data_IF_910601549938
#
_entry.id   IF_910601549938
#
_cell.length_a   1.000
_cell.length_b   1.000
_cell.length_c   1.000
_cell.angle_alpha   90.00
_cell.angle_beta   90.00
_cell.angle_gamma   90.00
#
_symmetry.space_group_name_H-M   'P 1'
#
loop_
_entity.id
_entity.type
_entity.pdbx_description
1 polymer ?
#
# COMPACT_ATOMS: atom_id res chain seq x y z
N UNK A 1 9.53 34.37 -18.09
CA UNK A 1 9.36 34.60 -16.59
C UNK A 1 9.97 33.46 -16.11
N UNK A 2 10.54 33.27 -14.86
CA UNK A 2 11.19 32.06 -14.20
C UNK A 2 10.14 31.95 -13.10
N UNK A 3 9.63 30.78 -12.90
CA UNK A 3 8.74 30.55 -11.99
C UNK A 3 9.64 30.83 -10.54
N UNK A 4 8.85 31.68 -9.80
CA UNK A 4 9.10 32.16 -8.39
C UNK A 4 8.91 31.23 -7.62
N UNK A 5 9.86 30.73 -6.46
CA UNK A 5 9.66 30.04 -5.67
C UNK A 5 8.54 30.17 -4.61
N UNK A 6 7.69 29.22 -4.23
CA UNK A 6 6.72 29.91 -3.45
C UNK A 6 7.74 29.97 -1.72
N UNK A 7 7.79 30.60 -1.23
CA UNK A 7 8.18 30.82 0.42
C UNK A 7 7.20 30.44 0.66
N UNK A 8 7.43 29.26 1.71
CA UNK A 8 6.58 29.36 3.11
C UNK A 8 6.34 29.76 3.82
N UNK A 9 5.12 30.19 4.53
CA UNK A 9 4.92 32.22 5.23
C UNK A 9 5.95 31.69 6.71
N UNK A 10 6.02 32.38 6.79
CA UNK A 10 6.93 33.05 7.96
C UNK A 10 6.22 31.97 9.19
N UNK A 11 5.10 32.50 8.65
CA UNK A 11 3.88 32.06 10.56
C UNK A 11 4.01 30.49 10.74
N UNK A 12 3.60 29.63 9.51
CA UNK A 12 3.93 28.42 9.67
C UNK A 12 5.02 27.79 10.13
N UNK A 13 6.80 28.73 9.66
CA UNK A 13 7.32 27.74 10.09
C UNK A 13 7.23 28.18 11.86
N UNK A 14 7.01 29.33 12.43
CA UNK A 14 7.56 29.88 13.50
C UNK A 14 6.53 28.65 14.43
N UNK A 15 5.00 29.03 13.58
CA UNK A 15 3.80 27.63 14.73
C UNK A 15 4.76 26.21 14.92
N UNK A 16 5.12 25.90 13.94
CA UNK A 16 6.35 24.66 13.55
C UNK A 16 6.62 24.86 14.60
N UNK A 17 7.88 25.98 14.87
CA UNK A 17 8.86 25.79 15.80
C UNK A 17 8.80 26.19 17.28
N UNK A 18 7.18 26.78 17.34
CA UNK A 18 7.01 26.77 18.71
C UNK A 18 6.14 25.04 19.10
N UNK A 19 5.49 24.80 18.16
CA UNK A 19 5.01 23.04 18.73
C UNK A 19 5.98 22.04 18.85
N UNK A 20 7.56 22.00 18.48
CA UNK A 20 8.46 21.57 18.12
C UNK A 20 9.38 21.80 19.77
N UNK A 21 9.20 22.88 19.95
CA UNK A 21 9.96 23.27 20.97
C UNK A 21 9.05 22.96 22.41
N UNK A 22 7.80 22.86 22.40
CA UNK A 22 6.86 22.33 23.28
C UNK A 22 7.01 20.99 23.45
N UNK A 23 7.25 19.88 22.32
CA UNK A 23 7.79 18.28 22.45
C UNK A 23 8.53 18.28 23.19
N UNK A 24 9.33 19.06 23.13
CA UNK A 24 11.05 18.34 24.00
C UNK A 24 11.62 17.16 23.10
N UNK A 25 11.56 16.95 21.86
CA UNK A 25 12.10 15.87 21.13
C UNK A 25 13.63 15.82 21.91
N UNK A 26 13.51 14.05 21.93
CA UNK A 26 14.82 13.45 22.60
C UNK A 26 15.36 12.81 21.25
N UNK A 27 15.97 13.44 20.38
CA UNK A 27 16.73 12.83 19.20
C UNK A 27 17.49 14.05 18.07
N UNK A 28 18.50 13.42 17.90
CA UNK A 28 19.15 14.62 16.26
C UNK A 28 19.38 13.16 15.54
N UNK A 29 18.59 13.30 14.51
CA UNK A 29 19.28 12.53 13.33
C UNK A 29 20.30 13.35 12.48
N UNK A 30 21.04 12.71 11.91
CA UNK A 30 22.23 12.92 11.43
C UNK A 30 22.00 12.89 10.04
N UNK A 31 20.43 12.70 9.26
CA UNK A 31 20.59 12.42 8.43
C UNK A 31 20.39 13.95 7.51
N UNK A 32 21.38 14.12 6.66
CA UNK A 32 21.32 15.43 5.71
C UNK A 32 20.52 15.43 4.23
N UNK A 33 20.79 14.84 4.01
CA UNK A 33 19.46 14.22 2.92
C UNK A 33 18.38 15.23 3.05
N UNK A 34 18.13 15.94 1.79
CA UNK A 34 16.85 16.63 1.65
C UNK A 34 15.43 15.83 1.59
N UNK A 35 14.22 16.23 1.66
CA UNK A 35 13.14 15.37 1.87
C UNK A 35 13.24 15.08 0.41
N UNK A 36 13.03 13.73 -0.16
CA UNK A 36 12.44 13.58 -1.69
C UNK A 36 11.27 13.38 -1.92
N UNK A 37 10.28 13.88 -2.29
CA UNK A 37 8.91 13.44 -2.69
C UNK A 37 8.55 13.38 -4.31
N UNK A 38 7.57 13.39 -4.64
CA UNK A 38 7.02 13.50 -5.73
C UNK A 38 7.49 12.15 -6.75
N UNK A 39 7.76 12.05 -8.15
CA UNK A 39 8.57 11.05 -9.03
C UNK A 39 9.60 10.85 -8.71
N UNK A 40 10.47 10.24 -9.34
CA UNK A 40 12.03 9.46 -9.22
C UNK A 40 11.71 9.05 -10.36
N UNK A 41 12.71 10.04 -11.24
CA UNK A 41 13.18 10.00 -12.85
C UNK A 41 13.95 8.84 -12.71
N UNK A 42 14.93 8.82 -12.14
CA UNK A 42 16.40 7.49 -12.37
C UNK A 42 15.68 6.16 -12.01
N UNK A 43 14.61 6.36 -10.99
CA UNK A 43 13.95 4.56 -10.70
C UNK A 43 12.73 4.28 -11.70
N UNK A 44 12.10 4.84 -12.68
CA UNK A 44 10.83 5.06 -13.37
C UNK A 44 12.02 3.69 -14.66
N UNK A 45 13.21 4.53 -14.91
CA UNK A 45 14.09 3.71 -15.87
C UNK A 45 14.63 2.29 -15.28
N UNK A 46 13.99 2.11 -14.13
CA UNK A 46 15.16 0.81 -13.33
C UNK A 46 13.70 0.04 -13.40
N UNK A 47 12.47 0.63 -13.38
CA UNK A 47 11.55 -0.54 -13.59
C UNK A 47 11.89 -1.84 -14.03
N UNK A 48 11.28 -3.24 -13.78
CA UNK A 48 11.52 -4.58 -14.37
C UNK A 48 10.31 -4.13 -15.87
N UNK A 49 10.65 -4.98 -16.68
CA UNK A 49 10.41 -5.22 -17.96
C UNK A 49 8.92 -5.55 -17.68
N UNK A 50 8.93 -6.81 -17.20
CA UNK A 50 7.28 -6.97 -16.78
C UNK A 50 6.37 -5.89 -16.27
N UNK A 51 7.20 -4.93 -15.45
CA UNK A 51 5.72 -4.28 -14.83
C UNK A 51 5.72 -3.30 -15.93
N UNK A 52 7.07 -3.13 -16.91
CA UNK A 52 6.70 -1.82 -17.51
C UNK A 52 5.38 -2.33 -18.71
N UNK A 53 5.30 -3.32 -19.04
CA UNK A 53 4.77 -3.95 -19.76
C UNK A 53 3.29 -3.90 -19.36
N UNK A 54 3.53 -4.62 -18.29
CA UNK A 54 1.54 -4.25 -17.13
C UNK A 54 1.14 -2.81 -17.04
N UNK A 55 2.46 -2.15 -16.78
CA UNK A 55 1.96 -0.83 -16.91
C UNK A 55 1.31 -0.15 -18.03
N UNK A 56 2.16 -0.43 -18.91
CA UNK A 56 1.87 0.20 -20.78
C UNK A 56 0.18 -0.35 -21.16
N UNK A 57 0.20 -1.35 -20.88
CA UNK A 57 -1.26 -2.26 -20.81
C UNK A 57 -2.32 -1.53 -20.15
N UNK A 58 -1.96 -1.38 -19.26
CA UNK A 58 -3.21 -0.56 -18.42
C UNK A 58 -2.91 1.24 -17.96
N UNK A 59 -2.09 1.49 -19.46
CA UNK A 59 -2.30 3.48 -19.57
C UNK A 59 -1.49 3.68 -18.07
N UNK A 60 -0.74 3.51 -17.20
CA UNK A 60 -0.14 3.90 -15.96
C UNK A 60 1.22 4.60 -16.31
N UNK A 61 0.78 5.92 -16.53
CA UNK A 61 2.05 6.99 -17.13
C UNK A 61 3.56 7.36 -15.71
N UNK A 62 4.34 6.41 -16.38
CA UNK A 62 5.70 6.57 -15.99
C UNK A 62 6.36 7.30 -16.36
N UNK A 63 6.11 8.51 -16.92
CA UNK A 63 6.85 9.18 -18.26
C UNK A 63 7.51 10.15 -16.69
N UNK A 64 7.08 10.70 -15.97
CA UNK A 64 7.99 11.53 -14.93
C UNK A 64 8.93 10.94 -14.33
N UNK A 65 8.99 9.64 -13.95
CA UNK A 65 9.49 8.99 -12.92
C UNK A 65 8.36 7.71 -12.16
N UNK A 66 9.07 6.75 -11.37
CA UNK A 66 8.24 5.75 -10.81
C UNK A 66 8.98 5.19 -9.10
N UNK A 67 9.10 5.33 -8.22
CA UNK A 67 7.35 5.58 -7.82
C UNK A 67 7.41 7.22 -7.42
N UNK A 68 5.98 7.49 -6.94
CA UNK A 68 5.91 8.48 -6.83
C UNK A 68 5.83 8.64 -4.94
N UNK A 69 6.62 9.36 -4.38
CA UNK A 69 6.40 9.66 -3.27
C UNK A 69 5.29 11.09 -2.75
N UNK A 70 4.21 11.10 -1.37
CA UNK A 70 3.69 11.80 -1.18
C UNK A 70 4.29 13.01 -0.56
N UNK A 71 4.38 13.91 -1.25
CA UNK A 71 4.79 15.62 -0.87
C UNK A 71 4.43 16.03 0.73
N UNK A 72 5.82 16.18 0.76
CA UNK A 72 6.04 16.70 2.78
C UNK A 72 4.80 17.28 2.92
N UNK A 73 4.03 18.02 2.28
CA UNK A 73 2.67 18.78 3.46
C UNK A 73 1.89 17.87 3.99
N UNK A 74 1.95 16.50 3.05
CA UNK A 74 0.71 15.56 3.83
C UNK A 74 1.61 14.61 4.58
N UNK A 75 2.34 14.50 5.05
CA UNK A 75 3.07 13.63 5.71
C UNK A 75 3.08 14.55 7.24
N UNK A 76 2.66 13.62 8.08
CA UNK A 76 2.31 14.18 9.73
C UNK A 76 3.81 14.27 10.16
N UNK A 77 3.96 15.17 10.49
CA UNK A 77 5.47 15.55 11.32
C UNK A 77 5.50 14.93 12.35
N UNK A 78 4.41 15.20 13.62
CA UNK A 78 4.71 14.97 14.81
C UNK A 78 3.65 13.24 15.03
N UNK A 79 3.60 12.76 16.38
CA UNK A 79 2.75 11.80 16.48
C UNK A 79 1.50 11.73 16.90
N UNK A 80 1.45 13.24 17.31
CA UNK A 80 -0.05 13.50 17.51
C UNK A 80 -0.74 13.69 16.31
N UNK A 81 -0.04 14.02 15.45
CA UNK A 81 -0.64 14.31 13.96
C UNK A 81 -0.97 12.73 13.02
N UNK A 82 0.01 11.57 13.66
CA UNK A 82 -0.01 10.69 12.96
C UNK A 82 -1.32 9.88 13.74
N UNK A 83 -1.45 10.07 15.22
CA UNK A 83 -2.48 9.57 16.06
C UNK A 83 -3.85 10.24 15.25
N UNK A 84 -3.81 11.40 15.13
CA UNK A 84 -5.50 12.25 14.51
C UNK A 84 -5.64 11.58 12.72
N UNK A 85 -4.63 11.21 12.03
CA UNK A 85 -5.29 10.42 10.96
C UNK A 85 -6.13 9.15 10.87
N UNK A 86 -7.73 9.29 10.76
CA UNK A 86 -8.29 8.17 10.50
C UNK A 86 -8.59 8.04 12.16
N UNK A 87 -8.92 8.56 12.84
CA UNK A 87 -9.24 8.44 14.07
C UNK A 87 -10.37 8.59 14.87
N UNK A 88 -11.61 8.67 13.95
CA UNK A 88 -12.53 8.80 13.69
C UNK A 88 -13.26 7.20 13.11
N UNK A 89 -14.74 7.07 14.51
CA UNK A 89 -15.14 5.74 13.73
C UNK A 89 -15.94 5.94 12.29
N UNK A 90 -15.63 5.17 11.22
CA UNK A 90 -16.27 5.01 9.76
C UNK A 90 -17.13 4.09 9.75
N UNK A 91 -18.12 4.15 8.74
CA UNK A 91 -19.21 3.35 8.61
C UNK A 91 -18.41 1.82 7.96
N UNK A 92 -18.54 0.82 8.19
CA UNK A 92 -17.99 -0.70 8.05
C UNK A 92 -19.03 -1.53 8.03
N UNK A 93 -18.83 -1.88 6.37
CA UNK A 93 -19.74 -3.04 6.29
C UNK A 93 -18.65 -4.14 5.93
N UNK A 94 -19.08 -5.44 6.78
CA UNK A 94 -18.62 -6.40 7.21
C UNK A 94 -19.07 -7.44 5.69
N UNK A 95 -18.24 -7.22 4.66
CA UNK A 95 -18.76 -8.49 3.24
C UNK A 95 -18.79 -9.73 3.17
N UNK A 96 -17.71 -10.36 4.31
CA UNK A 96 -18.29 -11.65 4.46
C UNK A 96 -19.28 -12.36 5.38
N UNK A 97 -19.68 -11.13 5.51
CA UNK A 97 -21.66 -11.53 6.64
C UNK A 97 -22.72 -11.80 5.36
N UNK A 98 -22.64 -11.07 3.75
CA UNK A 98 -23.53 -11.37 2.87
C UNK A 98 -22.72 -12.50 2.29
N UNK A 99 -21.36 -12.80 2.25
CA UNK A 99 -21.61 -14.04 1.46
C UNK A 99 -22.67 -15.69 1.70
N UNK A 100 -22.64 -15.96 0.82
CA UNK A 100 -22.89 -17.71 0.80
C UNK A 100 -22.01 -18.64 1.85
N UNK A 101 -22.49 -18.96 3.13
CA UNK A 101 -21.52 -19.82 3.94
C UNK A 101 -20.74 -21.04 3.64
N UNK A 102 -21.45 -21.47 2.62
CA UNK A 102 -20.68 -22.35 1.52
C UNK A 102 -19.95 -22.05 0.27
N UNK A 103 -19.71 -21.15 0.26
CA UNK A 103 -18.78 -19.81 -1.07
C UNK A 103 -19.12 -20.92 -2.52
N UNK A 104 -20.26 -21.19 -2.73
CA UNK A 104 -20.61 -22.08 -3.88
C UNK A 104 -20.16 -21.12 -5.36
N UNK A 105 -20.65 -19.99 -5.40
CA UNK A 105 -20.46 -18.71 -6.29
C UNK A 105 -18.81 -18.71 -6.91
N UNK A 106 -18.01 -18.70 -5.33
CA UNK A 106 -16.82 -18.70 -5.66
C UNK A 106 -15.95 -19.85 -5.90
N UNK A 107 -16.32 -21.19 -5.39
CA UNK A 107 -15.95 -22.31 -5.49
C UNK A 107 -16.39 -23.22 -6.92
N UNK A 108 -17.51 -23.07 -7.24
CA UNK A 108 -18.28 -23.40 -8.47
C UNK A 108 -17.37 -22.95 -9.68
N UNK A 109 -16.86 -21.21 -9.76
CA UNK A 109 -16.21 -20.73 -10.56
C UNK A 109 -14.51 -21.14 -10.90
N UNK A 110 -14.11 -21.53 -9.64
CA UNK A 110 -12.95 -22.00 -9.69
C UNK A 110 -12.74 -23.29 -10.52
N UNK A 111 -11.30 -23.08 -11.08
CA UNK A 111 -11.09 -24.77 -11.61
C UNK A 111 -10.53 -25.42 -10.07
N UNK A 112 -9.86 -25.02 -9.70
CA UNK A 112 -9.79 -26.18 -8.21
C UNK A 112 -9.68 -24.75 -6.70
N UNK A 113 -9.34 -25.45 -5.71
CA UNK A 113 -9.54 -25.23 -4.50
C UNK A 113 -8.75 -25.97 -3.79
N UNK A 114 -7.20 -25.13 -3.26
CA UNK A 114 -6.17 -26.13 -2.83
C UNK A 114 -6.03 -25.37 -1.32
N UNK A 115 -6.30 -26.24 -0.39
CA UNK A 115 -5.92 -25.68 1.19
C UNK A 115 -4.40 -26.10 1.46
N UNK A 116 -3.50 -24.87 1.62
CA UNK A 116 -2.24 -25.26 1.30
C UNK A 116 -1.54 -25.95 2.78
N UNK A 117 -2.60 -25.38 3.69
CA UNK A 117 -2.18 -26.23 5.36
C UNK A 117 -3.79 -26.62 5.97
N UNK A 118 -3.61 -27.09 7.09
CA UNK A 118 -5.05 -27.16 7.67
C UNK A 118 -6.24 -26.02 7.91
N UNK A 119 -4.92 -24.88 8.52
CA UNK A 119 -5.55 -24.17 9.18
C UNK A 119 -5.67 -22.72 8.34
N UNK A 120 -4.44 -22.51 7.33
CA UNK A 120 -4.50 -20.84 7.16
C UNK A 120 -4.32 -21.40 5.84
N UNK A 121 -4.15 -20.17 4.89
CA UNK A 121 -3.46 -20.64 3.57
C UNK A 121 -5.05 -21.31 2.45
N UNK A 122 -5.25 -20.57 1.40
CA UNK A 122 -6.43 -21.08 0.14
C UNK A 122 -5.84 -20.56 -0.84
N UNK A 123 -5.04 -21.55 -2.34
CA UNK A 123 -5.36 -21.05 -3.68
C UNK A 123 -6.48 -21.32 -4.41
N UNK A 124 -6.82 -20.51 -4.96
CA UNK A 124 -7.69 -20.29 -5.65
C UNK A 124 -7.55 -20.37 -6.93
N UNK A 125 -7.62 -21.40 -7.90
CA UNK A 125 -7.37 -21.84 -9.64
C UNK A 125 -7.85 -21.14 -10.67
N UNK A 126 -7.63 -20.70 -11.60
CA UNK A 126 -8.49 -20.72 -13.04
C UNK A 126 -9.75 -19.07 -12.87
N UNK A 127 -9.53 -18.45 -11.78
CA UNK A 127 -10.45 -17.09 -11.64
C UNK A 127 -9.50 -15.60 -11.57
N UNK A 128 -9.78 -14.37 -12.12
CA UNK A 128 -9.51 -12.94 -12.40
C UNK A 128 -10.01 -12.71 -11.17
N UNK A 129 -9.33 -11.73 -10.24
CA UNK A 129 -9.63 -10.90 -9.35
C UNK A 129 -10.59 -10.00 -10.21
N UNK A 130 -10.14 -9.17 -11.22
CA UNK A 130 -10.72 -8.70 -12.15
C UNK A 130 -12.49 -8.59 -12.39
N UNK A 131 -12.60 -10.15 -12.62
CA UNK A 131 -13.91 -10.45 -13.01
C UNK A 131 -14.91 -11.46 -12.27
N UNK A 132 -14.58 -11.03 -10.80
CA UNK A 132 -15.60 -11.69 -9.74
C UNK A 132 -16.47 -10.58 -9.96
N UNK A 133 -17.73 -11.27 -9.57
CA UNK A 133 -19.41 -10.55 -9.13
C UNK A 133 -19.15 -10.47 -8.02
N UNK A 134 -19.73 -9.45 -7.35
CA UNK A 134 -19.83 -9.02 -6.10
C UNK A 134 -20.47 -9.96 -5.42
N UNK A 135 -21.07 -11.37 -5.52
CA UNK A 135 -21.28 -12.48 -4.61
C UNK A 135 -19.86 -12.96 -4.57
N UNK A 136 -19.55 -13.63 -5.59
CA UNK A 136 -18.11 -13.88 -5.12
C UNK A 136 -17.07 -13.29 -4.45
N UNK A 137 -16.97 -11.64 -4.61
CA UNK A 137 -16.28 -10.37 -3.92
C UNK A 137 -16.68 -10.56 -2.28
N UNK A 138 -17.42 -11.19 -1.62
CA UNK A 138 -18.35 -11.17 -0.46
C UNK A 138 -17.82 -12.40 -0.15
N UNK A 139 -18.10 -13.46 -0.47
CA UNK A 139 -17.67 -14.73 -0.45
C UNK A 139 -15.93 -15.12 -0.13
N UNK A 140 -15.05 -14.18 -1.29
CA UNK A 140 -13.93 -14.54 -0.58
C UNK A 140 -13.55 -13.56 0.04
N UNK A 141 -14.29 -12.54 0.61
CA UNK A 141 -13.90 -11.50 1.76
C UNK A 141 -14.29 -12.75 3.60
N UNK A 142 -15.57 -13.40 2.92
CA UNK A 142 -15.47 -14.89 4.15
C UNK A 142 -14.67 -16.18 4.14
N UNK A 143 -14.02 -16.01 3.12
CA UNK A 143 -12.96 -17.02 2.81
C UNK A 143 -11.58 -16.78 3.17
N UNK A 144 -11.15 -15.34 3.04
CA UNK A 144 -10.42 -14.49 3.79
C UNK A 144 -10.18 -14.69 5.23
N UNK A 145 -11.25 -14.19 6.20
CA UNK A 145 -11.18 -14.23 7.52
C UNK A 145 -11.76 -15.76 7.88
N UNK A 146 -11.45 -16.72 7.42
CA UNK A 146 -11.39 -18.13 7.90
C UNK A 146 -10.38 -18.70 7.64
N UNK A 147 -9.45 -18.08 6.78
CA UNK A 147 -8.21 -18.99 5.69
C UNK A 147 -6.98 -18.17 6.19
N UNK A 148 -7.14 -17.13 6.18
CA UNK A 148 -6.34 -15.85 6.79
C UNK A 148 -5.93 -15.43 5.69
N UNK A 149 -5.13 -15.91 4.34
CA UNK A 149 -4.66 -15.64 3.40
C UNK A 149 -5.01 -16.51 2.40
N UNK A 150 -5.66 -15.77 1.46
CA UNK A 150 -5.72 -16.49 -0.11
C UNK A 150 -4.91 -16.04 -1.24
N UNK A 151 -4.99 -16.76 -1.94
CA UNK A 151 -3.69 -17.05 -3.51
C UNK A 151 -4.49 -16.67 -4.65
N UNK A 152 -4.20 -15.85 -5.31
CA UNK A 152 -4.45 -16.02 -6.94
C UNK A 152 -3.64 -15.82 -7.77
N UNK A 153 -2.29 -16.92 -8.37
CA UNK A 153 -2.14 -16.92 -9.83
C UNK A 153 -2.40 -16.05 -11.00
N UNK A 154 -1.33 -15.73 -11.62
CA UNK A 154 -1.68 -15.59 -12.78
C UNK A 154 -2.29 -14.35 -13.59
N UNK A 155 -2.77 -13.20 -12.09
CA UNK A 155 -3.23 -12.33 -12.46
C UNK A 155 -3.58 -11.04 -13.37
N UNK A 156 -4.14 -10.74 -14.33
CA UNK A 156 -3.92 -9.97 -15.17
C UNK A 156 -4.67 -8.43 -14.46
N UNK A 157 -4.10 -8.11 -13.66
CA UNK A 157 -4.74 -6.47 -12.79
C UNK A 157 -3.81 -5.63 -13.09
N UNK A 158 -4.75 -4.70 -13.00
CA UNK A 158 -4.20 -3.45 -13.13
C UNK A 158 -4.19 -2.91 -11.67
N UNK A 159 -3.29 -1.83 -11.23
CA UNK A 159 -3.31 -1.03 -10.51
C UNK A 159 -4.89 -0.41 -10.14
N UNK A 160 -5.35 -0.40 -11.11
CA UNK A 160 -6.86 1.20 -10.99
C UNK A 160 -7.89 -0.14 -10.19
N UNK A 161 -7.89 -1.43 -10.97
CA UNK A 161 -8.54 -2.59 -10.79
C UNK A 161 -8.36 -3.13 -9.09
N UNK A 162 -7.11 -3.27 -8.54
CA UNK A 162 -6.66 -3.46 -7.53
C UNK A 162 -7.79 -2.52 -6.05
N UNK A 163 -7.15 -1.07 -6.77
CA UNK A 163 -7.99 -0.18 -5.75
C UNK A 163 -9.39 -0.46 -5.56
N UNK A 164 -9.66 -0.33 -6.97
CA UNK A 164 -10.99 -0.92 -6.96
C UNK A 164 -11.98 -1.85 -5.97
N UNK A 165 -11.22 -3.17 -6.00
CA UNK A 165 -11.59 -4.20 -5.22
C UNK A 165 -11.36 -4.06 -4.02
N UNK A 166 -10.29 -2.97 -3.15
CA UNK A 166 -10.01 -2.24 -2.29
C UNK A 166 -11.27 -1.93 -1.59
N UNK A 167 -11.69 -0.17 -2.08
CA UNK A 167 -12.81 -0.09 -1.99
C UNK A 167 -13.80 -1.03 -1.73
N UNK A 168 -14.50 -1.74 -2.43
CA UNK A 168 -15.38 -2.99 -2.61
C UNK A 168 -15.65 -3.62 -1.27
N UNK A 169 -14.13 -3.79 -0.64
CA UNK A 169 -14.28 -4.40 0.60
C UNK A 169 -13.99 -3.44 1.97
N UNK A 170 -13.93 -2.21 1.81
CA UNK A 170 -13.86 -1.58 2.39
C UNK A 170 -13.38 0.13 2.14
N UNK A 171 -13.01 1.13 3.15
CA UNK A 171 -12.05 1.99 3.29
C UNK A 171 -10.67 1.61 2.89
N UNK A 172 -10.58 1.96 2.13
CA UNK A 172 -8.66 1.98 1.08
C UNK A 172 -8.31 2.75 2.40
N UNK A 173 -7.00 2.39 3.03
CA UNK A 173 -6.17 2.98 3.79
C UNK A 173 -4.70 3.69 2.95
N UNK A 174 -4.33 4.87 3.38
CA UNK A 174 -3.61 5.60 2.59
C UNK A 174 -2.74 5.93 3.31
N UNK A 175 -1.56 5.20 2.92
CA UNK A 175 -0.42 5.10 3.95
C UNK A 175 0.66 6.75 3.93
N UNK A 176 0.49 7.27 4.85
CA UNK A 176 0.63 9.01 4.78
C UNK A 176 2.13 9.28 4.00
N UNK A 177 3.25 8.06 4.27
CA UNK A 177 4.42 8.69 3.55
C UNK A 177 5.02 7.13 2.83
N UNK A 178 4.28 6.37 2.51
CA UNK A 178 4.59 5.20 1.35
C UNK A 178 5.33 5.50 0.16
N UNK A 179 5.65 5.31 -0.66
CA UNK A 179 5.60 5.62 -1.89
C UNK A 179 4.57 4.82 -2.32
N UNK A 180 4.22 5.27 -3.40
CA UNK A 180 2.72 4.82 -4.30
C UNK A 180 2.91 5.04 -6.00
N UNK A 181 2.17 4.37 -6.63
CA UNK A 181 2.23 3.99 -7.95
C UNK A 181 2.36 5.02 -8.77
N UNK A 182 1.68 6.20 -8.14
CA UNK A 182 1.60 7.68 -8.97
C UNK A 182 0.59 8.56 -8.26
N UNK A 183 0.27 9.48 -8.37
CA UNK A 183 -0.54 10.51 -8.04
C UNK A 183 -1.98 10.32 -6.85
N UNK A 184 -2.44 10.03 -8.01
CA UNK A 184 -3.94 9.45 -8.06
C UNK A 184 -4.15 7.68 -7.50
N UNK A 185 -3.52 7.00 -6.91
CA UNK A 185 -3.51 5.72 -6.90
C UNK A 185 -2.71 6.00 -4.93
N UNK A 186 -3.85 6.80 -4.26
CA UNK A 186 -3.71 6.71 -2.91
C UNK A 186 -4.40 5.59 -2.49
N UNK A 187 -3.41 4.99 -1.98
CA UNK A 187 -3.63 3.63 -1.23
C UNK A 187 -3.44 2.20 -1.81
N UNK A 188 -2.36 2.54 -3.20
CA UNK A 188 -1.27 1.47 -3.30
C UNK A 188 0.04 1.57 -3.03
N UNK A 189 0.35 1.23 -1.88
CA UNK A 189 1.51 1.55 -1.42
C UNK A 189 2.83 0.41 -2.17
N UNK A 190 3.77 1.00 -2.85
CA UNK A 190 4.67 0.18 -3.09
C UNK A 190 5.95 -0.18 -2.16
N UNK A 191 6.56 -1.81 -2.64
CA UNK A 191 7.61 -2.29 -1.61
C UNK A 191 8.17 -2.63 -3.34
N UNK A 192 9.60 -1.61 -3.22
CA UNK A 192 10.71 -2.12 -3.67
C UNK A 192 11.72 -1.75 -2.97
N UNK A 193 12.76 -3.09 -2.71
CA UNK A 193 13.85 -3.40 -1.90
C UNK A 193 14.94 -2.71 -2.70
N UNK A 194 15.30 -2.77 -4.05
CA UNK A 194 15.89 -2.21 -4.58
C UNK A 194 16.15 -0.68 -4.04
N UNK A 195 15.27 0.12 -4.58
CA UNK A 195 14.61 1.40 -4.57
C UNK A 195 15.20 1.84 -2.75
N UNK A 196 14.36 0.78 -1.80
CA UNK A 196 15.03 1.81 -0.77
C UNK A 196 16.06 1.29 -0.42
N UNK A 197 16.67 0.28 -0.52
CA UNK A 197 18.51 -0.57 -0.32
C UNK A 197 19.75 0.97 -0.41
N UNK A 198 19.12 1.30 -1.70
CA UNK A 198 20.11 2.65 -2.21
C UNK A 198 19.76 4.10 -2.11
N UNK A 199 17.90 4.71 -1.98
CA UNK A 199 17.99 5.28 -1.25
C UNK A 199 18.18 6.12 0.23
N UNK A 200 17.73 5.06 1.05
CA UNK A 200 18.29 4.92 2.61
C UNK A 200 19.44 4.21 3.01
N UNK A 201 20.31 3.65 1.77
CA UNK A 201 21.47 2.84 2.47
C UNK A 201 21.19 2.17 3.59
N UNK A 202 20.08 1.78 3.52
CA UNK A 202 20.13 0.01 4.28
C UNK A 202 20.51 -1.03 3.49
N UNK A 203 21.19 -1.74 3.98
CA UNK A 203 21.89 -3.00 3.70
C UNK A 203 20.68 -4.08 3.59
N UNK A 204 19.66 -4.07 2.70
CA UNK A 204 18.55 -5.08 2.81
C UNK A 204 19.04 -6.43 1.99
N UNK A 205 19.12 -7.29 2.34
CA UNK A 205 19.43 -8.83 1.98
C UNK A 205 18.61 -9.56 2.74
N UNK A 206 18.59 -10.72 1.77
CA UNK A 206 17.75 -12.02 2.37
C UNK A 206 18.20 -12.37 4.23
N UNK A 207 19.89 -12.74 4.20
CA UNK A 207 20.29 -12.47 5.78
C UNK A 207 20.28 -10.61 6.86
N UNK A 208 19.73 -10.45 6.09
CA UNK A 208 19.71 -8.87 7.10
C UNK A 208 18.53 -8.14 6.76
N UNK A 209 16.97 -8.92 6.35
CA UNK A 209 15.96 -8.86 6.10
C UNK A 209 14.73 -7.78 7.28
N UNK A 210 15.21 -8.73 8.05
CA UNK A 210 14.79 -8.30 9.34
C UNK A 210 15.17 -6.36 9.54
N UNK A 211 16.02 -5.75 8.84
CA UNK A 211 16.02 -4.14 8.86
C UNK A 211 15.11 -3.64 7.53
N UNK A 212 14.36 -3.95 7.05
CA UNK A 212 13.04 -3.75 6.41
C UNK A 212 11.78 -4.34 6.96
N UNK A 213 10.94 -5.28 5.82
CA UNK A 213 9.63 -5.50 6.56
C UNK A 213 9.65 -7.27 6.85
N UNK A 214 10.43 -8.22 6.94
CA UNK A 214 10.40 -8.88 7.77
C UNK A 214 10.68 -8.86 9.15
N UNK A 215 10.17 -8.32 9.81
CA UNK A 215 9.40 -9.08 11.24
C UNK A 215 8.02 -8.68 11.39
N UNK A 216 8.30 -9.51 12.22
CA UNK A 216 6.55 -10.51 12.58
C UNK A 216 5.82 -8.89 13.07
N UNK A 217 4.61 -8.40 12.44
CA UNK A 217 4.21 -7.55 12.28
C UNK A 217 2.28 -7.93 11.51
N UNK A 218 1.05 -6.81 12.12
CA UNK A 218 0.16 -6.42 11.55
C UNK A 218 -0.02 -5.16 10.71
N UNK A 219 -0.46 -5.06 9.80
CA UNK A 219 -0.21 -3.43 8.99
C UNK A 219 -0.63 -2.58 9.58
N UNK A 220 -0.42 -1.47 10.19
CA UNK A 220 -1.18 0.15 11.17
C UNK A 220 -1.55 -0.03 12.14
N UNK A 221 -1.31 -0.87 13.39
CA UNK A 221 -2.26 -1.29 14.78
C UNK A 221 -2.12 -0.30 15.40
N UNK A 222 -1.73 0.90 15.10
CA UNK A 222 -1.88 2.03 15.94
C UNK A 222 -2.81 3.31 15.66
N UNK A 223 -3.61 3.12 14.49
CA UNK A 223 -5.06 3.43 13.88
C UNK A 223 -6.38 2.92 14.45
N UNK A 224 -7.26 3.87 14.65
CA UNK A 224 -8.83 3.55 15.33
C UNK A 224 -9.62 2.45 14.94
N UNK A 225 -9.25 2.13 14.00
CA UNK A 225 -9.77 0.96 13.16
C UNK A 225 -8.82 0.74 11.24
N UNK A 226 -8.15 -0.74 12.45
CA UNK A 226 -7.10 -0.93 11.96
C UNK A 226 -7.42 -1.77 10.32
N UNK A 227 -6.68 -2.25 9.53
CA UNK A 227 -6.83 -2.65 8.70
C UNK A 227 -7.32 -3.86 8.51
N UNK A 228 -8.47 -4.77 7.85
CA UNK A 228 -9.09 -6.03 7.85
C UNK A 228 -8.37 -6.70 6.86
N UNK A 229 -8.24 -6.50 5.41
CA UNK A 229 -7.58 -7.13 4.83
C UNK A 229 -6.55 -6.01 4.01
N UNK A 230 -5.46 -7.09 4.16
CA UNK A 230 -4.20 -6.61 2.88
C UNK A 230 -3.84 -6.91 1.15
N UNK A 231 -4.05 -6.52 0.81
CA UNK A 231 -4.12 -7.08 -0.68
C UNK A 231 -2.49 -6.31 -1.69
N UNK A 232 -1.52 -7.84 -0.98
CA UNK A 232 -0.20 -7.55 -2.02
C UNK A 232 -0.52 -7.90 -3.38
N UNK A 233 -0.10 -7.38 -4.25
CA UNK A 233 0.12 -7.96 -5.42
C UNK A 233 1.84 -7.65 -5.86
N UNK A 234 2.10 -9.37 -6.61
CA UNK A 234 3.74 -9.17 -6.94
C UNK A 234 3.77 -8.83 -8.22
N UNK A 235 4.44 -8.05 -8.81
CA UNK A 235 4.64 -7.05 -9.54
C UNK A 235 6.33 -7.65 -11.00
N UNK A 236 6.74 -7.90 -9.72
CA UNK A 236 8.34 -8.38 -10.17
C UNK A 236 9.24 -9.32 -9.14
N UNK A 237 8.89 -10.44 -9.11
CA UNK A 237 10.15 -10.92 -8.05
C UNK A 237 11.40 -11.61 -8.78
N UNK A 238 12.40 -11.51 -7.72
CA UNK A 238 13.97 -11.92 -8.46
C UNK A 238 13.78 -13.09 -8.62
#
# INVERSE_FOLDING_TARGET
MAPTAVNQEPQELQETIKKLAALKPIGHSKNKNGVVTGFDPKWGERLPPTTKERFAKYGIDISQGYPYVPVNEKVPKFVDEVYAIRNEEYPFIERGKNADPEKKSLFDAATDVIHLTPYIGTEIVGLQLSELTDQQKDELALLIAERVVVFFKDQDLSPQKQLELGHYWGQVEVHPQAARVGPDYDGLTVIWQEQQRERWGIPLTFKHSKLGNSQWHSDLVHEKQTAGITHLHLDAIP
#
